data_IF_448188466844
#
_entry.id   IF_448188466844
#
_cell.length_a   1.000
_cell.length_b   1.000
_cell.length_c   1.000
_cell.angle_alpha   90.00
_cell.angle_beta   90.00
_cell.angle_gamma   90.00
#
_symmetry.space_group_name_H-M   'P 1'
#
loop_
_entity.id
_entity.type
_entity.pdbx_description
1 polymer ?
#
# COMPACT_ATOMS: atom_id res chain seq x y z
N UNK A 1 18.13 -15.07 14.90
CA UNK A 1 18.53 -14.44 15.60
C UNK A 1 18.84 -13.23 14.90
N UNK A 2 18.61 -12.06 16.26
CA UNK A 2 19.20 -10.67 15.05
C UNK A 2 20.99 -10.41 15.23
N UNK A 3 21.18 -9.27 14.46
CA UNK A 3 23.11 -8.96 14.76
C UNK A 3 22.86 -8.31 15.87
N UNK A 4 22.22 -7.82 16.71
CA UNK A 4 22.71 -7.06 17.57
C UNK A 4 22.83 -8.41 18.82
N UNK A 5 22.24 -9.59 18.53
CA UNK A 5 23.04 -10.70 20.04
C UNK A 5 23.79 -11.58 19.24
N UNK A 6 24.29 -11.11 18.39
CA UNK A 6 25.28 -12.02 17.99
C UNK A 6 26.84 -11.84 18.65
N UNK A 7 27.96 -12.89 18.83
CA UNK A 7 29.06 -12.72 19.17
C UNK A 7 30.12 -12.14 18.41
N UNK A 8 30.89 -11.33 19.11
CA UNK A 8 32.30 -11.05 18.32
C UNK A 8 33.00 -12.94 17.79
N UNK A 9 33.45 -12.95 16.34
CA UNK A 9 33.62 -14.14 15.55
C UNK A 9 32.53 -14.76 14.86
N UNK A 10 31.53 -14.96 15.37
CA UNK A 10 30.32 -15.65 15.18
C UNK A 10 29.72 -15.26 13.74
N UNK A 11 29.33 -16.23 12.82
CA UNK A 11 29.23 -16.42 11.60
C UNK A 11 27.46 -16.51 10.98
N UNK A 12 27.17 -15.55 9.99
CA UNK A 12 25.53 -15.85 10.11
C UNK A 12 25.57 -15.54 8.75
N UNK A 13 24.32 -15.72 8.47
CA UNK A 13 23.54 -15.23 7.06
C UNK A 13 22.67 -14.77 6.99
N UNK A 14 21.97 -13.33 6.30
CA UNK A 14 20.62 -12.56 6.94
C UNK A 14 19.61 -13.54 6.04
N UNK A 15 18.84 -13.51 6.88
CA UNK A 15 17.36 -14.21 6.42
C UNK A 15 16.10 -12.84 6.07
N UNK A 16 16.56 -11.70 6.98
CA UNK A 16 15.40 -11.15 6.93
C UNK A 16 15.94 -9.49 7.04
N UNK A 17 15.39 -8.56 6.57
CA UNK A 17 16.03 -6.82 6.65
C UNK A 17 14.56 -6.42 7.26
N UNK A 18 14.19 -6.48 8.49
CA UNK A 18 13.09 -5.68 9.16
C UNK A 18 13.32 -4.66 9.21
N UNK A 19 12.67 -3.46 9.32
CA UNK A 19 12.62 -2.22 9.45
C UNK A 19 11.80 -1.14 7.83
N UNK A 20 11.87 0.20 8.44
CA UNK A 20 10.61 0.82 7.18
C UNK A 20 11.88 1.76 7.02
N UNK A 21 11.27 2.06 5.32
CA UNK A 21 12.05 3.51 5.49
C UNK A 21 13.45 3.49 4.93
N UNK A 22 13.97 4.75 5.59
CA UNK A 22 15.20 5.07 5.33
C UNK A 22 16.17 4.29 5.66
N UNK A 23 15.61 3.72 7.04
CA UNK A 23 17.16 3.07 7.79
C UNK A 23 16.86 1.67 7.11
N UNK A 24 15.71 1.16 7.29
CA UNK A 24 15.96 -0.94 5.95
C UNK A 24 17.09 -0.15 5.22
N UNK A 25 16.68 1.02 3.92
CA UNK A 25 17.89 1.34 2.86
C UNK A 25 19.35 1.70 3.37
N UNK A 26 19.24 2.37 4.35
CA UNK A 26 20.27 2.56 4.54
C UNK A 26 21.28 1.40 4.48
N UNK A 27 20.90 0.38 5.72
CA UNK A 27 21.08 -0.92 5.79
C UNK A 27 21.08 -1.45 4.66
N UNK A 28 20.43 -1.36 3.76
CA UNK A 28 20.98 -2.54 2.24
C UNK A 28 21.89 -1.79 1.62
N UNK A 29 21.48 -0.48 1.20
CA UNK A 29 23.45 0.71 0.80
C UNK A 29 24.56 -0.11 1.04
N UNK A 30 24.63 -0.13 2.38
CA UNK A 30 25.83 -0.44 3.08
C UNK A 30 26.08 -1.81 2.96
N UNK A 31 25.19 -2.34 2.13
CA UNK A 31 25.67 -4.33 2.01
C UNK A 31 24.57 -5.31 2.59
N UNK A 32 24.44 -5.03 3.62
CA UNK A 32 23.44 -5.78 4.90
C UNK A 32 21.60 -5.97 3.71
N UNK A 33 21.90 -7.01 2.92
CA UNK A 33 20.79 -7.95 2.54
C UNK A 33 20.14 -9.40 2.93
N UNK A 34 19.26 -9.72 2.52
CA UNK A 34 19.13 -10.84 2.67
C UNK A 34 19.71 -11.99 1.28
N UNK A 35 20.31 -13.37 2.37
CA UNK A 35 21.26 -13.74 1.55
C UNK A 35 22.64 -13.53 1.41
N UNK A 36 22.91 -12.47 2.43
CA UNK A 36 24.56 -11.95 2.30
C UNK A 36 25.07 -12.76 3.96
N UNK A 37 26.14 -13.71 3.70
CA UNK A 37 26.83 -13.90 5.06
C UNK A 37 27.95 -12.86 5.70
N UNK A 38 27.83 -12.85 6.93
CA UNK A 38 28.56 -11.67 7.91
C UNK A 38 29.39 -12.49 8.81
N UNK A 39 30.29 -12.26 9.58
CA UNK A 39 31.37 -12.07 10.59
C UNK A 39 31.37 -11.17 11.58
N UNK A 40 30.86 -11.09 12.86
CA UNK A 40 30.95 -9.93 13.97
C UNK A 40 32.72 -9.87 13.99
N UNK A 41 33.30 -8.84 13.36
CA UNK A 41 34.76 -8.50 14.01
C UNK A 41 35.13 -8.05 15.03
N UNK A 42 33.78 -6.91 15.44
CA UNK A 42 34.14 -6.15 16.58
C UNK A 42 32.82 -5.17 17.09
N UNK A 43 33.06 -4.72 18.73
CA UNK A 43 31.94 -3.91 18.89
C UNK A 43 32.40 -2.28 19.07
N UNK A 44 32.31 -1.09 18.62
CA UNK A 44 33.21 -0.08 18.92
C UNK A 44 31.99 1.15 18.35
N UNK A 45 31.99 2.12 19.86
CA UNK A 45 31.71 3.19 19.23
C UNK A 45 30.04 3.26 19.25
N UNK A 46 29.17 1.94 19.46
CA UNK A 46 28.10 2.02 19.74
C UNK A 46 27.37 1.13 18.05
N UNK A 47 28.64 0.59 17.51
CA UNK A 47 28.16 0.02 16.00
C UNK A 47 29.26 -1.35 15.99
N UNK A 48 28.77 -2.22 15.20
CA UNK A 48 29.22 -3.52 14.69
C UNK A 48 30.51 -3.44 13.45
N UNK A 49 31.17 -3.38 14.24
CA UNK A 49 32.43 -3.99 13.22
C UNK A 49 31.83 -5.20 12.39
N UNK A 50 31.67 -5.15 11.06
CA UNK A 50 31.00 -6.53 10.39
C UNK A 50 32.15 -7.02 9.26
N UNK A 51 32.30 -7.80 8.79
CA UNK A 51 32.57 -8.40 7.93
C UNK A 51 31.57 -8.93 6.61
N UNK A 52 31.22 -8.06 5.98
CA UNK A 52 30.85 -8.64 4.51
C UNK A 52 31.31 -9.06 3.26
N UNK A 53 31.40 -10.02 2.91
CA UNK A 53 32.28 -10.81 1.69
C UNK A 53 33.39 -10.00 1.61
N UNK A 54 34.42 -10.18 2.47
CA UNK A 54 35.70 -9.39 2.78
C UNK A 54 35.65 -8.02 3.04
N UNK A 55 35.01 -7.06 2.96
CA UNK A 55 34.56 -5.86 3.08
C UNK A 55 34.66 -5.55 4.58
N UNK A 56 35.22 -4.92 5.37
CA UNK A 56 34.86 -4.82 6.83
C UNK A 56 33.42 -3.12 6.65
N UNK A 57 32.75 -3.60 7.25
CA UNK A 57 31.14 -2.59 7.50
C UNK A 57 31.37 -1.89 8.95
N UNK A 58 30.88 -0.65 8.91
CA UNK A 58 30.28 -0.85 10.39
C UNK A 58 28.69 -0.63 10.18
N UNK A 59 27.76 -1.17 11.48
CA UNK A 59 26.34 -1.21 11.50
C UNK A 59 25.92 -0.36 12.29
N UNK A 60 25.12 0.66 13.05
CA UNK A 60 24.86 0.77 14.33
C UNK A 60 23.84 -0.30 14.99
N UNK A 61 23.96 -0.17 16.15
CA UNK A 61 23.44 -0.71 17.14
C UNK A 61 22.09 -0.87 16.78
N UNK A 62 21.74 0.37 16.30
CA UNK A 62 20.27 0.69 16.21
C UNK A 62 19.55 -0.35 15.10
N UNK A 63 20.64 -0.21 13.94
CA UNK A 63 20.57 -0.96 12.42
C UNK A 63 20.37 -2.95 12.57
N UNK A 64 21.75 -2.56 13.20
CA UNK A 64 21.93 -4.37 13.78
C UNK A 64 20.53 -4.84 14.22
N UNK A 65 19.89 -4.36 15.23
CA UNK A 65 18.64 -5.38 15.61
C UNK A 65 17.41 -4.92 14.60
N UNK A 66 17.29 -4.71 13.57
CA UNK A 66 16.28 -4.90 12.57
C UNK A 66 16.84 -6.20 11.80
N UNK A 67 18.11 -6.45 11.57
CA UNK A 67 18.60 -7.55 10.66
C UNK A 67 18.45 -8.54 11.17
N UNK A 68 17.71 -9.96 10.59
CA UNK A 68 18.03 -11.44 11.43
C UNK A 68 18.85 -12.01 10.31
N UNK A 69 19.12 -12.80 10.96
CA UNK A 69 20.41 -13.72 10.47
C UNK A 69 19.96 -15.49 11.04
N UNK A 70 20.40 -16.27 10.33
CA UNK A 70 20.79 -17.57 10.62
C UNK A 70 22.11 -18.21 11.13
N UNK A 71 22.42 -18.23 12.10
CA UNK A 71 23.68 -18.06 12.52
C UNK A 71 24.10 -20.49 12.12
N UNK A 72 25.34 -20.43 12.43
CA UNK A 72 25.48 -21.77 12.05
C UNK A 72 24.86 -22.98 12.66
N UNK A 73 24.90 -22.35 14.52
CA UNK A 73 24.36 -23.26 15.51
C UNK A 73 22.84 -23.34 15.08
N UNK A 74 22.13 -22.46 14.55
CA UNK A 74 20.68 -22.55 14.49
C UNK A 74 20.06 -23.18 12.81
N UNK A 75 21.45 -22.85 11.96
CA UNK A 75 20.93 -23.57 10.68
C UNK A 75 21.61 -25.09 11.51
N UNK A 76 22.33 -25.53 12.15
CA UNK A 76 22.80 -26.87 12.76
C UNK A 76 21.02 -27.72 13.25
N UNK A 77 20.54 -26.94 14.05
CA UNK A 77 19.03 -27.25 14.50
C UNK A 77 18.22 -27.35 13.61
N UNK A 78 18.35 -26.57 12.59
CA UNK A 78 16.89 -26.76 11.76
C UNK A 78 17.11 -28.29 10.84
N UNK A 79 18.37 -28.39 10.39
CA UNK A 79 18.83 -29.54 9.59
C UNK A 79 19.23 -30.83 10.12
N UNK A 80 19.27 -30.54 11.31
CA UNK A 80 19.19 -31.74 12.86
C UNK A 80 20.87 -32.57 12.35
N UNK A 81 21.73 -31.56 12.20
CA UNK A 81 23.10 -32.13 11.64
C UNK A 81 24.09 -31.36 13.08
N UNK A 82 25.30 -32.28 13.17
CA UNK A 82 26.05 -31.96 13.98
C UNK A 82 26.68 -30.45 13.86
N UNK A 83 27.16 -29.87 12.57
CA UNK A 83 27.89 -28.92 12.37
C UNK A 83 27.25 -28.50 11.00
N UNK A 84 27.37 -27.48 10.46
CA UNK A 84 26.62 -26.73 9.09
C UNK A 84 28.09 -26.03 8.77
N UNK A 85 28.56 -26.37 7.68
CA UNK A 85 29.77 -25.78 6.91
C UNK A 85 29.21 -24.46 6.40
N UNK A 86 30.03 -23.61 6.53
CA UNK A 86 29.85 -22.17 6.25
C UNK A 86 29.23 -22.11 4.22
N UNK A 87 29.68 -23.04 3.68
CA UNK A 87 29.38 -22.69 2.41
C UNK A 87 28.09 -23.41 1.83
N UNK A 88 27.22 -24.32 3.24
CA UNK A 88 25.81 -25.19 3.52
C UNK A 88 24.86 -23.52 3.90
N UNK A 89 25.68 -23.31 4.93
CA UNK A 89 24.73 -21.92 5.15
C UNK A 89 24.98 -21.16 4.32
N UNK A 90 25.55 -20.66 3.09
CA UNK A 90 25.62 -19.75 2.49
C UNK A 90 24.45 -20.47 0.92
N UNK A 91 24.54 -21.53 1.19
CA UNK A 91 23.82 -22.48 0.10
C UNK A 91 21.86 -21.93 0.76
N UNK A 92 22.08 -22.02 2.20
CA UNK A 92 20.51 -21.72 2.42
C UNK A 92 20.46 -20.50 2.77
N UNK A 93 21.38 -19.72 3.15
CA UNK A 93 20.97 -18.32 2.71
C UNK A 93 20.50 -17.65 1.20
N UNK A 94 21.35 -18.39 0.74
CA UNK A 94 20.82 -17.90 -1.08
C UNK A 94 19.27 -18.20 -1.06
N UNK A 95 19.14 -19.75 -0.38
CA UNK A 95 17.45 -20.20 -0.82
C UNK A 95 16.56 -19.01 0.08
N UNK A 96 16.70 -18.37 1.00
CA UNK A 96 16.36 -17.38 1.92
C UNK A 96 16.25 -16.28 1.03
N UNK A 97 17.03 -15.68 0.10
CA UNK A 97 17.03 -14.50 -0.79
C UNK A 97 15.91 -14.71 -1.69
N UNK A 98 16.07 -15.81 -2.30
CA UNK A 98 14.64 -16.36 -3.41
C UNK A 98 13.69 -16.11 -2.70
N UNK A 99 13.36 -16.48 -1.11
CA UNK A 99 11.93 -16.24 -0.92
C UNK A 99 11.35 -14.94 -0.45
N UNK A 100 10.36 -14.82 -1.07
CA UNK A 100 9.88 -13.20 -0.70
C UNK A 100 8.63 -13.18 -0.53
N UNK A 101 8.41 -12.38 0.48
CA UNK A 101 7.08 -12.55 1.40
C UNK A 101 5.65 -11.44 0.96
N UNK A 102 4.86 -11.34 0.47
CA UNK A 102 3.92 -11.02 -0.74
C UNK A 102 2.43 -10.95 0.21
N UNK A 103 1.99 -9.65 0.72
CA UNK A 103 0.43 -9.81 1.58
C UNK A 103 -0.57 -8.95 0.69
N UNK A 104 -1.18 -9.52 0.15
CA UNK A 104 -2.63 -8.94 -0.29
C UNK A 104 -3.36 -8.00 0.68
N UNK A 105 -3.71 -6.81 0.58
CA UNK A 105 -4.62 -6.20 0.77
C UNK A 105 -5.38 -5.56 -0.05
N UNK A 106 -6.96 -4.94 0.54
CA UNK A 106 -7.99 -4.42 -0.25
C UNK A 106 -9.09 -4.51 0.76
N UNK A 107 -9.98 -3.80 -0.36
CA UNK A 107 -11.14 -3.51 -0.05
C UNK A 107 -12.01 -4.78 -0.01
N UNK A 108 -13.53 -5.34 0.42
CA UNK A 108 -14.60 -6.06 -0.02
C UNK A 108 -15.47 -5.90 -1.16
N UNK A 109 -14.67 -6.75 -1.98
CA UNK A 109 -15.64 -6.99 -3.57
C UNK A 109 -14.68 -6.36 -4.64
N UNK A 110 -13.15 -6.18 -3.63
CA UNK A 110 -11.99 -5.95 -5.05
C UNK A 110 -11.49 -6.57 -6.16
N UNK A 111 -11.80 -7.77 -5.81
CA UNK A 111 -11.90 -9.24 -6.38
C UNK A 111 -10.33 -9.93 -5.73
N UNK A 112 -9.57 -9.60 -4.57
CA UNK A 112 -8.35 -9.66 -3.72
C UNK A 112 -8.24 -11.24 -4.28
N UNK A 113 -9.32 -11.86 -3.34
CA UNK A 113 -9.37 -13.52 -3.02
C UNK A 113 -9.47 -13.86 -4.75
N UNK A 114 -9.94 -13.19 -5.64
CA UNK A 114 -9.80 -13.65 -6.85
C UNK A 114 -8.47 -13.97 -7.37
N UNK A 115 -7.38 -12.70 -7.19
CA UNK A 115 -6.04 -12.68 -7.42
C UNK A 115 -5.27 -13.72 -7.12
N UNK A 116 -5.65 -13.59 -5.58
CA UNK A 116 -4.87 -14.63 -5.14
C UNK A 116 -5.02 -15.93 -5.62
N UNK A 117 -6.13 -16.84 -5.68
CA UNK A 117 -6.19 -17.83 -6.61
C UNK A 117 -5.63 -18.19 -7.52
N UNK A 118 -5.43 -16.93 -8.62
CA UNK A 118 -5.07 -17.42 -9.62
C UNK A 118 -3.54 -17.20 -9.41
N UNK A 119 -2.79 -16.12 -8.76
CA UNK A 119 -1.60 -16.16 -8.29
C UNK A 119 -0.89 -17.52 -7.77
N UNK A 120 -1.82 -18.30 -7.23
CA UNK A 120 -1.52 -20.23 -6.94
C UNK A 120 -1.78 -20.71 -7.73
N UNK A 121 -2.33 -20.41 -8.99
CA UNK A 121 -2.53 -21.27 -10.06
C UNK A 121 -3.27 -22.42 -9.97
N UNK A 122 -4.13 -22.11 -8.27
CA UNK A 122 -5.67 -22.78 -8.22
C UNK A 122 -6.90 -22.30 -9.00
N UNK A 123 -8.09 -23.07 -9.28
CA UNK A 123 -9.48 -22.97 -9.13
C UNK A 123 -9.67 -23.17 -7.72
N UNK A 124 -8.98 -23.01 -6.89
CA UNK A 124 -9.52 -22.79 -5.77
C UNK A 124 -10.98 -22.82 -5.02
N UNK A 125 -11.00 -23.53 -4.49
CA UNK A 125 -12.66 -23.44 -3.83
C UNK A 125 -12.52 -22.30 -3.01
N UNK A 126 -13.38 -21.63 -2.87
CA UNK A 126 -13.77 -20.71 -2.71
C UNK A 126 -14.32 -20.72 -0.96
N UNK A 127 -12.91 -20.27 -0.29
CA UNK A 127 -14.29 -20.50 1.44
C UNK A 127 -14.58 -19.69 1.78
N UNK A 128 -15.70 -20.34 2.34
CA UNK A 128 -16.79 -19.03 2.21
C UNK A 128 -16.07 -17.70 3.58
N UNK A 129 -14.94 -17.98 4.41
CA UNK A 129 -14.90 -17.10 5.11
C UNK A 129 -13.95 -16.15 4.77
N UNK A 130 -14.68 -15.04 4.71
CA UNK A 130 -13.50 -13.58 3.98
C UNK A 130 -12.78 -13.27 5.25
N UNK A 131 -12.66 -13.58 5.98
CA UNK A 131 -12.19 -13.22 7.72
C UNK A 131 -10.84 -14.08 8.02
N UNK A 132 -10.52 -15.39 7.62
CA UNK A 132 -9.21 -16.04 7.72
C UNK A 132 -8.02 -15.78 6.53
N UNK A 133 -6.93 -15.18 7.04
CA UNK A 133 -5.85 -15.40 6.36
C UNK A 133 -5.60 -16.42 6.27
N UNK A 134 -5.12 -16.45 4.75
CA UNK A 134 -4.95 -17.52 3.45
C UNK A 134 -3.22 -17.22 3.33
N UNK A 135 -2.73 -18.68 3.03
CA UNK A 135 -1.05 -18.20 2.76
C UNK A 135 -1.10 -19.19 1.70
N UNK A 136 -0.65 -19.27 0.47
CA UNK A 136 -0.33 -20.21 -0.45
C UNK A 136 1.58 -19.86 -0.87
N UNK A 137 2.12 -20.46 -1.76
CA UNK A 137 2.93 -20.28 -2.39
C UNK A 137 3.21 -20.70 -3.80
N UNK A 138 3.87 -19.45 -4.37
CA UNK A 138 4.01 -19.78 -5.90
C UNK A 138 5.77 -20.26 -6.36
N UNK A 139 6.10 -21.09 -7.08
CA UNK A 139 7.59 -20.32 -7.83
C UNK A 139 7.24 -19.98 -8.96
N UNK A 140 7.69 -18.72 -8.86
CA UNK A 140 7.44 -17.80 -10.18
C UNK A 140 9.54 -17.92 -10.19
N UNK A 141 9.77 -18.25 -11.55
CA UNK A 141 11.55 -17.74 -12.22
C UNK A 141 12.36 -18.71 -10.95
N UNK A 142 12.98 -18.23 -10.47
CA UNK A 142 13.78 -18.86 -9.22
C UNK A 142 13.69 -18.62 -8.10
N UNK A 143 12.20 -18.13 -7.58
CA UNK A 143 11.23 -17.45 -6.73
C UNK A 143 10.72 -18.06 -6.05
N UNK A 144 10.65 -18.23 -4.51
CA UNK A 144 9.57 -18.76 -3.88
C UNK A 144 8.47 -17.44 -3.44
N UNK A 145 7.68 -16.98 -4.19
CA UNK A 145 6.25 -16.24 -3.33
C UNK A 145 5.72 -16.49 -2.46
N UNK A 146 5.75 -16.19 -1.24
CA UNK A 146 4.95 -16.52 -0.13
C UNK A 146 3.65 -15.79 -0.04
N UNK A 147 2.50 -15.72 -0.32
CA UNK A 147 1.42 -15.13 -0.52
C UNK A 147 0.43 -15.28 0.45
N UNK A 148 0.83 -13.87 0.89
CA UNK A 148 -0.53 -13.96 2.11
C UNK A 148 -2.02 -13.10 1.94
N UNK A 149 -2.95 -13.76 1.96
CA UNK A 149 -4.29 -12.80 1.74
C UNK A 149 -4.82 -12.74 2.70
N UNK A 150 -4.55 -11.02 2.68
CA UNK A 150 -5.56 -10.77 4.67
C UNK A 150 -6.88 -10.48 4.38
N UNK A 151 -7.47 -10.24 5.54
CA UNK A 151 -8.75 -9.86 5.65
C UNK A 151 -9.13 -8.61 4.71
N UNK A 152 -10.16 -8.79 4.68
CA UNK A 152 -10.68 -7.12 4.04
C UNK A 152 -11.09 -6.44 4.57
N UNK A 153 -10.71 -5.07 4.20
CA UNK A 153 -10.67 -3.56 5.16
C UNK A 153 -10.96 -2.65 4.16
N UNK A 154 -11.58 -1.70 4.90
CA UNK A 154 -11.46 -0.16 4.30
C UNK A 154 -10.48 0.74 4.87
N UNK A 155 -10.39 0.27 6.20
CA UNK A 155 -9.30 1.25 6.80
C UNK A 155 -8.14 0.59 7.75
N UNK A 156 -7.32 0.99 8.09
CA UNK A 156 -6.62 0.44 8.64
C UNK A 156 -6.41 0.46 10.48
N UNK A 157 -7.42 1.88 10.07
CA UNK A 157 -7.39 2.72 11.80
C UNK A 157 -8.69 2.03 12.46
N UNK A 158 -9.71 1.32 11.41
CA UNK A 158 -11.09 1.12 12.51
C UNK A 158 -10.42 0.25 13.22
N UNK A 159 -11.63 0.12 14.26
CA UNK A 159 -11.01 -0.67 15.55
C UNK A 159 -12.41 -2.39 15.33
N UNK A 160 -11.97 -2.53 14.64
CA UNK A 160 -12.50 -3.74 13.90
C UNK A 160 -11.82 -4.86 14.07
N UNK A 161 -12.21 -6.37 14.59
CA UNK A 161 -11.07 -7.46 14.86
C UNK A 161 -10.05 -7.41 13.56
N UNK A 162 -10.96 -7.93 12.27
CA UNK A 162 -10.60 -7.89 11.13
C UNK A 162 -9.27 -6.62 10.64
N UNK A 163 -9.65 -5.24 10.89
CA UNK A 163 -8.34 -4.36 11.12
C UNK A 163 -7.25 -4.75 11.71
N UNK A 164 -7.49 -4.84 12.53
CA UNK A 164 -6.22 -5.03 14.58
C UNK A 164 -5.59 -6.23 13.39
N UNK A 165 -6.03 -7.34 13.12
CA UNK A 165 -5.56 -8.74 12.71
C UNK A 165 -4.31 -8.45 11.12
N UNK A 166 -4.79 -7.54 10.57
CA UNK A 166 -4.17 -6.65 8.93
C UNK A 166 -3.24 -6.00 9.44
N UNK A 167 -3.61 -5.00 10.37
CA UNK A 167 -2.43 -4.61 10.64
C UNK A 167 -1.15 -4.91 12.08
N UNK A 168 -1.52 -6.05 12.16
CA UNK A 168 -0.81 -6.32 13.34
C UNK A 168 0.28 -7.40 11.86
N UNK A 169 -0.23 -8.29 11.13
CA UNK A 169 0.80 -8.70 10.16
C UNK A 169 1.25 -8.01 9.25
N UNK A 170 0.83 -6.85 8.67
CA UNK A 170 1.93 -6.08 7.94
C UNK A 170 3.08 -5.43 8.98
N UNK A 171 2.78 -5.41 10.42
CA UNK A 171 3.51 -4.69 11.22
C UNK A 171 4.53 -5.63 12.17
N UNK A 172 4.06 -6.72 12.33
CA UNK A 172 4.92 -8.19 12.93
C UNK A 172 5.23 -8.70 12.12
N UNK A 173 4.83 -9.33 10.95
CA UNK A 173 5.62 -9.81 9.82
C UNK A 173 6.23 -9.40 8.59
N UNK A 174 5.96 -8.29 8.87
CA UNK A 174 6.60 -7.06 7.99
C UNK A 174 7.15 -7.28 6.33
N UNK A 175 5.78 -8.12 5.99
CA UNK A 175 6.11 -8.56 4.24
C UNK A 175 6.72 -7.92 3.34
N UNK A 176 7.95 -8.71 2.67
CA UNK A 176 8.58 -7.70 1.70
C UNK A 176 8.01 -6.62 0.54
N UNK A 177 6.61 -6.80 -0.07
CA UNK A 177 5.58 -6.06 -0.35
C UNK A 177 4.43 -6.34 -0.41
N UNK A 178 4.01 -5.13 -0.18
CA UNK A 178 2.29 -5.22 -0.48
C UNK A 178 1.80 -4.93 -1.54
N UNK A 179 0.60 -6.02 -2.18
CA UNK A 179 0.06 -5.88 -3.07
C UNK A 179 -1.30 -5.00 -1.99
N UNK A 180 -1.78 -4.01 -2.84
CA UNK A 180 -2.92 -3.31 -2.26
C UNK A 180 -4.16 -3.44 -3.66
N UNK A 181 -5.00 -4.32 -3.50
CA UNK A 181 -5.93 -4.36 -4.57
C UNK A 181 -7.34 -3.60 -4.23
N UNK A 182 -7.30 -2.83 -5.43
CA UNK A 182 -8.40 -1.51 -5.65
C UNK A 182 -9.03 -1.80 -6.94
N UNK A 183 -10.51 -1.43 -6.40
CA UNK A 183 -11.57 -2.02 -7.23
C UNK A 183 -11.89 -0.49 -8.41
N UNK A 184 -11.45 -0.29 -9.26
CA UNK A 184 -10.83 0.84 -10.24
C UNK A 184 -12.75 0.96 -10.63
N UNK A 185 -13.67 1.03 -10.12
CA UNK A 185 -14.72 1.41 -10.80
C UNK A 185 -15.09 2.09 -9.59
N UNK A 186 -14.32 2.29 -7.87
CA UNK A 186 -14.81 2.86 -6.62
C UNK A 186 -13.24 3.14 -6.40
N UNK A 187 -12.35 4.39 -6.82
CA UNK A 187 -11.19 4.51 -6.65
C UNK A 187 -11.30 4.94 -5.27
N UNK A 188 -11.96 6.27 -5.40
CA UNK A 188 -11.93 7.04 -3.77
C UNK A 188 -11.78 6.09 -2.67
N UNK A 189 -12.57 5.00 -2.33
CA UNK A 189 -12.35 4.21 -1.20
C UNK A 189 -11.98 3.31 -1.05
N UNK A 190 -10.83 2.68 -2.33
CA UNK A 190 -9.78 1.72 -2.31
C UNK A 190 -8.51 2.49 -1.89
N UNK A 191 -8.49 3.71 -2.37
CA UNK A 191 -7.23 4.72 -2.54
C UNK A 191 -7.39 5.61 -0.79
N UNK A 192 -8.16 4.95 0.14
CA UNK A 192 -8.32 5.16 1.71
C UNK A 192 -7.35 4.07 2.33
N UNK A 193 -6.90 2.52 1.59
CA UNK A 193 -5.97 2.09 2.11
C UNK A 193 -4.81 2.45 2.03
N UNK A 194 -4.89 2.46 0.54
CA UNK A 194 -3.31 3.21 -0.03
C UNK A 194 -2.61 4.31 0.81
N UNK A 195 -3.64 5.40 1.07
CA UNK A 195 -3.04 6.39 1.86
C UNK A 195 -2.47 6.27 3.21
N UNK A 196 -3.02 5.17 3.70
CA UNK A 196 -2.53 4.30 4.91
C UNK A 196 -1.55 3.57 5.29
N UNK A 197 -1.12 2.88 4.25
CA UNK A 197 0.01 1.95 3.46
C UNK A 197 1.36 2.94 3.58
N UNK A 198 0.96 3.87 2.70
CA UNK A 198 2.32 5.12 2.21
C UNK A 198 2.48 5.91 3.81
N UNK A 199 1.54 5.77 4.65
CA UNK A 199 1.87 6.24 6.32
C UNK A 199 2.86 5.11 7.07
N UNK A 200 2.53 4.43 6.44
CA UNK A 200 3.06 2.93 7.20
C UNK A 200 4.55 2.78 6.77
N UNK A 201 4.94 3.58 5.62
CA UNK A 201 6.33 3.44 4.53
C UNK A 201 6.59 1.98 4.19
N UNK A 202 5.61 1.06 3.86
CA UNK A 202 5.88 -0.15 3.27
C UNK A 202 5.82 -0.15 1.77
N UNK A 203 6.46 -0.91 1.04
CA UNK A 203 6.53 -1.19 -0.50
C UNK A 203 5.57 -1.84 -1.04
N UNK A 204 4.81 -0.83 -1.55
CA UNK A 204 3.31 -0.99 -1.87
C UNK A 204 3.33 -1.40 -3.46
N UNK A 205 2.09 -2.00 -4.07
CA UNK A 205 2.01 -2.18 -5.60
C UNK A 205 0.55 -1.84 -5.24
N UNK A 206 0.03 -0.78 -5.99
CA UNK A 206 -1.71 -0.61 -6.08
C UNK A 206 -2.01 -1.63 -7.29
N UNK A 207 -2.84 -2.79 -7.42
CA UNK A 207 -3.68 -3.13 -8.22
C UNK A 207 -5.24 -2.54 -8.83
N UNK A 208 -5.11 -2.15 -9.48
CA UNK A 208 -6.29 -1.31 -10.46
C UNK A 208 -7.34 -2.56 -10.57
N UNK A 209 -7.84 -3.30 -10.31
CA UNK A 209 -9.17 -4.86 -10.56
C UNK A 209 -10.18 -3.76 -11.14
N UNK A 210 -10.88 -4.59 -12.04
CA UNK A 210 -11.83 -4.44 -12.68
C UNK A 210 -11.71 -3.41 -13.70
N UNK A 211 -10.24 -2.81 -14.39
CA UNK A 211 -10.36 -2.08 -14.70
C UNK A 211 -11.18 -1.79 -16.78
N UNK A 212 -11.23 -3.09 -16.85
CA UNK A 212 -12.35 -3.27 -17.89
C UNK A 212 -13.99 -2.45 -17.61
N UNK A 213 -14.34 -3.01 -16.62
CA UNK A 213 -15.84 -2.64 -15.85
C UNK A 213 -15.48 -0.96 -15.88
N UNK A 214 -14.75 -0.33 -15.62
CA UNK A 214 -14.17 1.03 -15.14
C UNK A 214 -14.38 1.88 -17.16
N UNK A 215 -13.21 1.20 -17.41
CA UNK A 215 -13.56 1.14 -19.33
C UNK A 215 -14.62 1.18 -19.56
N UNK A 216 -15.15 0.32 -19.57
CA UNK A 216 -16.57 0.33 -20.25
C UNK A 216 -17.95 1.26 -19.69
N UNK A 217 -18.03 2.12 -18.61
CA UNK A 217 -18.63 2.86 -18.61
C UNK A 217 -18.03 4.12 -19.10
N UNK A 218 -17.11 4.64 -19.96
CA UNK A 218 -16.77 5.93 -20.84
C UNK A 218 -15.68 6.43 -19.70
N UNK A 219 -15.23 6.01 -18.65
CA UNK A 219 -14.37 6.51 -17.76
C UNK A 219 -13.02 6.35 -17.77
N UNK A 220 -11.67 7.14 -17.93
CA UNK A 220 -10.54 6.82 -18.13
C UNK A 220 -9.47 7.37 -16.67
N UNK A 221 -8.26 6.85 -17.02
CA UNK A 221 -7.54 6.97 -16.05
C UNK A 221 -5.81 6.61 -15.91
N UNK A 222 -5.06 7.73 -16.12
CA UNK A 222 -3.72 7.76 -16.42
C UNK A 222 -3.44 7.43 -15.39
N UNK A 223 -3.19 5.75 -15.36
CA UNK A 223 -2.48 5.16 -13.81
C UNK A 223 -1.07 5.36 -14.22
N UNK A 224 -0.15 5.82 -15.14
CA UNK A 224 0.74 6.51 -14.87
C UNK A 224 1.17 7.72 -14.26
N UNK A 225 0.22 8.39 -14.19
CA UNK A 225 0.94 9.62 -13.68
C UNK A 225 0.44 9.94 -12.19
N UNK A 226 -0.66 8.66 -11.86
CA UNK A 226 -1.02 8.15 -10.74
C UNK A 226 -0.34 7.77 -9.98
N UNK A 227 0.91 6.74 -10.70
CA UNK A 227 1.63 5.82 -10.02
C UNK A 227 3.12 7.20 -9.45
N UNK A 228 3.17 8.08 -10.49
CA UNK A 228 4.12 9.63 -10.26
C UNK A 228 3.71 10.03 -8.99
N UNK A 229 2.39 10.45 -8.98
CA UNK A 229 1.88 11.21 -8.04
C UNK A 229 2.21 10.45 -6.36
N UNK A 230 1.83 8.81 -6.49
CA UNK A 230 1.74 8.21 -5.66
C UNK A 230 2.92 7.96 -5.34
N UNK A 231 4.03 7.81 -5.73
CA UNK A 231 5.26 7.40 -5.58
C UNK A 231 5.24 6.03 -5.51
N UNK A 232 4.64 4.98 -6.30
CA UNK A 232 4.47 3.26 -6.14
C UNK A 232 3.28 3.09 -7.53
N UNK A 233 3.80 2.17 -7.75
CA UNK A 233 3.40 1.65 -9.09
C UNK A 233 1.97 1.29 -8.91
N UNK A 234 1.48 1.43 -10.13
CA UNK A 234 -0.15 1.30 -10.44
C UNK A 234 -0.15 0.35 -11.27
N UNK A 235 -0.67 -0.99 -11.08
CA UNK A 235 -1.11 -1.53 -11.81
C UNK A 235 -2.39 -1.95 -12.40
N UNK A 236 -3.30 -1.59 -13.49
CA UNK A 236 -4.53 -2.07 -13.94
C UNK A 236 -4.41 -3.32 -14.23
N UNK A 237 -5.41 -4.29 -14.12
CA UNK A 237 -5.71 -5.79 -14.41
C UNK A 237 -7.41 -5.33 -14.70
N UNK A 238 -6.97 -6.33 -15.84
CA UNK A 238 -8.61 -7.23 -16.45
C UNK A 238 -8.70 -8.30 -16.64
N UNK A 239 -9.66 -8.49 -15.82
CA UNK A 239 -9.84 -9.80 -15.28
C UNK A 239 -8.46 -10.17 -14.59
N UNK A 240 -8.88 -12.04 -14.63
CA UNK A 240 -7.88 -12.28 -14.11
C UNK A 240 -6.92 -13.27 -15.30
N UNK A 241 -6.58 -12.57 -16.01
CA UNK A 241 -5.64 -13.04 -16.97
C UNK A 241 -4.36 -13.62 -16.57
N UNK A 242 -3.46 -14.70 -17.37
CA UNK A 242 -2.29 -14.79 -16.93
C UNK A 242 -1.30 -13.83 -16.75
N UNK A 243 -1.41 -13.13 -17.57
CA UNK A 243 -0.44 -12.53 -18.41
C UNK A 243 -0.46 -11.33 -17.31
N UNK A 244 -1.31 -10.63 -17.06
CA UNK A 244 -0.90 -9.46 -15.89
C UNK A 244 -0.79 -9.84 -14.66
N UNK A 245 -1.34 -10.85 -14.32
CA UNK A 245 -0.72 -12.04 -13.35
C UNK A 245 0.95 -11.94 -12.83
N UNK A 246 1.38 -12.25 -14.33
CA UNK A 246 3.08 -12.59 -14.56
C UNK A 246 3.59 -11.04 -13.87
N UNK A 247 3.08 -10.36 -14.75
CA UNK A 247 3.80 -9.03 -15.18
C UNK A 247 3.90 -8.17 -13.47
N UNK A 248 2.58 -8.96 -12.65
CA UNK A 248 2.49 -8.10 -11.50
C UNK A 248 3.72 -9.16 -10.25
N UNK A 249 4.30 -10.49 -10.77
CA UNK A 249 4.68 -10.74 -10.19
C UNK A 249 6.18 -10.49 -10.36
N UNK A 250 6.45 -10.27 -11.70
CA UNK A 250 7.99 -10.01 -12.19
C UNK A 250 8.17 -8.24 -11.25
N UNK A 251 6.96 -7.70 -11.57
CA UNK A 251 7.43 -6.34 -10.63
C UNK A 251 7.39 -6.21 -8.78
N UNK A 252 6.94 -7.39 -8.04
CA UNK A 252 7.26 -7.26 -7.14
C UNK A 252 8.26 -7.79 -6.40
N UNK A 253 8.72 -8.51 -7.94
CA UNK A 253 10.54 -9.15 -7.44
C UNK A 253 11.41 -8.13 -7.45
N UNK A 254 11.01 -7.25 -8.62
CA UNK A 254 12.20 -5.77 -8.77
C UNK A 254 11.95 -4.96 -7.45
N UNK A 255 11.06 -5.22 -7.03
CA UNK A 255 10.51 -3.73 -6.00
C UNK A 255 11.53 -4.74 -4.92
N UNK A 256 11.21 -6.01 -4.19
CA UNK A 256 12.19 -6.34 -3.72
C UNK A 256 13.49 -6.39 -3.99
N UNK A 257 14.33 -6.51 -4.97
CA UNK A 257 15.78 -6.32 -4.95
C UNK A 257 16.16 -5.26 -4.84
N UNK A 258 15.19 -4.64 -5.45
CA UNK A 258 15.79 -3.16 -5.07
C UNK A 258 15.54 -1.87 -6.02
N UNK A 259 14.79 -2.43 -7.33
CA UNK A 259 14.69 -1.56 -8.31
C UNK A 259 14.24 -0.38 -7.70
N UNK A 260 14.19 0.80 -7.48
CA UNK A 260 13.66 1.93 -6.84
C UNK A 260 12.65 2.34 -8.28
N UNK A 261 12.01 2.40 -7.92
CA UNK A 261 10.59 2.83 -9.32
C UNK A 261 10.83 3.97 -9.56
N UNK A 262 11.58 5.08 -8.74
CA UNK A 262 11.90 5.98 -9.45
C UNK A 262 13.32 6.15 -9.69
N UNK A 263 14.06 6.34 -10.60
CA UNK A 263 15.89 6.22 -10.94
C UNK A 263 16.15 8.26 -9.95
N UNK A 264 17.68 7.93 -10.61
CA UNK A 264 18.27 9.00 -9.26
C UNK A 264 17.82 10.17 -10.27
N UNK A 265 16.92 10.67 -11.13
CA UNK A 265 16.98 11.91 -12.07
C UNK A 265 15.10 12.29 -11.63
N UNK A 266 14.79 10.97 -10.66
CA UNK A 266 13.22 11.06 -10.49
C UNK A 266 12.54 10.76 -11.80
N UNK A 267 12.75 10.56 -12.65
CA UNK A 267 11.93 9.41 -13.57
C UNK A 267 11.35 8.29 -13.44
N UNK A 268 10.35 7.30 -14.00
CA UNK A 268 10.29 5.86 -13.70
C UNK A 268 11.33 4.87 -14.13
N UNK A 269 11.95 4.86 -13.77
CA UNK A 269 12.92 3.61 -14.15
C UNK A 269 12.59 2.87 -15.06
N UNK A 270 13.67 2.82 -16.24
CA UNK A 270 13.74 2.43 -17.54
C UNK A 270 13.02 1.22 -17.66
N UNK A 271 13.67 0.41 -16.95
CA UNK A 271 13.48 -1.26 -16.84
C UNK A 271 11.71 -1.27 -16.04
N UNK A 272 11.22 -0.90 -15.16
CA UNK A 272 9.53 -0.73 -14.56
C UNK A 272 8.75 -0.04 -15.80
N UNK A 273 9.18 0.99 -16.31
CA UNK A 273 8.39 1.41 -17.51
C UNK A 273 8.31 0.66 -18.55
N UNK A 274 9.65 0.25 -19.22
CA UNK A 274 9.39 -0.97 -20.31
C UNK A 274 8.53 -2.14 -19.89
N UNK A 275 8.09 -2.58 -18.77
CA UNK A 275 7.42 -3.49 -18.38
C UNK A 275 6.21 -3.30 -18.59
N UNK A 276 5.99 -1.95 -17.74
CA UNK A 276 4.32 -1.32 -17.70
C UNK A 276 3.92 -0.62 -18.77
N UNK A 277 4.85 -0.81 -20.24
CA UNK A 277 4.53 -0.42 -21.34
C UNK A 277 4.48 -1.52 -22.53
N UNK A 278 5.00 -2.95 -22.11
CA UNK A 278 4.50 -4.26 -22.59
C UNK A 278 3.88 -4.38 -22.14
N UNK A 279 3.42 -4.29 -20.93
CA UNK A 279 1.89 -4.49 -20.33
C UNK A 279 0.69 -3.92 -20.38
N UNK A 280 0.83 -2.31 -21.15
CA UNK A 280 -0.37 -1.92 -21.82
C UNK A 280 -0.06 -2.41 -22.67
N UNK A 281 0.86 -2.47 -23.93
CA UNK A 281 0.66 -3.21 -25.32
C UNK A 281 0.00 -4.23 -25.07
N UNK A 282 -0.06 -5.51 -24.25
CA UNK A 282 -0.54 -6.40 -24.62
C UNK A 282 -2.07 -6.16 -23.84
N UNK A 283 -2.36 -5.22 -23.24
CA UNK A 283 -4.00 -5.46 -22.62
C UNK A 283 -4.72 -4.51 -23.83
N UNK A 284 -3.96 -3.37 -24.61
CA UNK A 284 -4.63 -2.85 -25.71
C UNK A 284 -4.67 -3.32 -26.87
N UNK A 285 -4.20 -4.71 -27.23
CA UNK A 285 -4.00 -5.47 -28.42
C UNK A 285 -5.55 -5.89 -28.68
N UNK A 286 -6.64 -5.89 -27.67
CA UNK A 286 -7.88 -6.83 -27.28
C UNK A 286 -8.95 -5.56 -27.67
N UNK A 287 -8.78 -4.22 -27.61
CA UNK A 287 -9.85 -3.41 -28.52
C UNK A 287 -9.62 -2.44 -29.26
N UNK A 288 -10.51 -2.63 -30.33
CA UNK A 288 -10.01 -1.40 -31.16
C UNK A 288 -10.74 0.20 -30.83
N UNK A 289 -10.55 0.36 -29.50
CA UNK A 289 -10.95 1.70 -28.74
C UNK A 289 -9.71 2.21 -28.60
N UNK A 290 -8.62 1.96 -28.30
CA UNK A 290 -7.48 2.38 -28.24
C UNK A 290 -6.65 4.03 -28.70
N UNK A 291 -7.20 4.46 -29.69
CA UNK A 291 -6.69 5.70 -30.21
C UNK A 291 -6.91 6.66 -29.41
N UNK A 292 -7.90 6.91 -28.51
CA UNK A 292 -7.98 7.84 -27.69
C UNK A 292 -6.68 7.87 -26.30
N UNK A 293 -6.28 6.94 -26.37
CA UNK A 293 -5.29 6.90 -25.13
C UNK A 293 -4.04 7.42 -25.27
N UNK A 294 -3.49 6.87 -26.74
CA UNK A 294 -2.43 7.19 -27.31
C UNK A 294 -1.85 8.66 -27.51
N UNK A 295 -3.12 9.47 -27.77
CA UNK A 295 -3.21 10.59 -27.74
C UNK A 295 -3.03 11.18 -26.79
N UNK A 296 -3.40 10.59 -25.59
CA UNK A 296 -3.27 11.19 -24.28
C UNK A 296 -1.94 11.33 -23.90
N UNK A 297 -1.03 10.36 -24.07
CA UNK A 297 0.29 10.03 -23.24
C UNK A 297 1.63 10.87 -24.46
N UNK A 298 0.67 11.50 -25.30
CA UNK A 298 1.87 12.26 -26.49
C UNK A 298 1.97 13.52 -25.78
N UNK A 299 1.13 14.55 -25.41
CA UNK A 299 0.95 15.66 -25.25
C UNK A 299 1.50 16.26 -23.78
N UNK A 300 1.80 15.56 -22.51
CA UNK A 300 1.85 15.97 -21.21
C UNK A 300 3.50 16.30 -21.57
N UNK A 301 4.11 16.20 -22.00
CA UNK A 301 5.74 17.15 -21.34
C UNK A 301 5.25 17.72 -20.31
N UNK A 302 5.38 16.93 -19.06
CA UNK A 302 5.15 17.44 -17.74
C UNK A 302 6.64 18.46 -17.43
N UNK A 303 6.63 19.87 -17.11
CA UNK A 303 7.56 20.78 -16.90
C UNK A 303 8.34 20.26 -15.77
N UNK A 304 9.97 20.88 -16.70
CA UNK A 304 10.71 20.55 -15.10
C UNK A 304 10.81 21.14 -13.50
N UNK A 305 9.35 21.42 -13.22
CA UNK A 305 9.21 22.01 -11.93
C UNK A 305 9.11 20.83 -11.23
N UNK A 306 8.60 19.37 -11.65
CA UNK A 306 8.60 18.18 -10.81
C UNK A 306 9.95 17.22 -10.51
N UNK A 307 10.83 17.79 -11.33
CA UNK A 307 12.14 16.60 -11.37
C UNK A 307 12.92 16.73 -10.09
N UNK A 308 12.48 17.69 -9.34
CA UNK A 308 13.30 17.90 -8.17
C UNK A 308 13.02 16.98 -6.15
N UNK A 309 11.63 16.66 -6.72
CA UNK A 309 11.11 16.04 -5.62
C UNK A 309 10.50 14.74 -5.50
N UNK A 310 11.37 14.06 -6.29
CA UNK A 310 10.60 12.28 -7.00
C UNK A 310 12.13 11.65 -5.74
N UNK A 311 12.42 12.18 -5.50
CA UNK A 311 13.57 10.87 -4.48
C UNK A 311 13.40 10.83 -3.09
N UNK A 312 12.19 11.55 -2.74
CA UNK A 312 11.71 11.17 -1.21
C UNK A 312 10.35 10.17 -1.37
N UNK A 313 10.63 8.72 -0.81
CA UNK A 313 9.37 8.29 0.29
C UNK A 313 8.53 9.45 -0.43
N UNK A 314 6.98 9.18 -1.10
CA UNK A 314 6.20 10.38 -0.69
C UNK A 314 5.58 10.28 0.01
N UNK A 315 5.70 11.18 0.92
CA UNK A 315 4.94 11.19 2.64
C UNK A 315 4.00 11.93 2.50
N UNK A 316 2.78 11.56 2.31
CA UNK A 316 1.57 12.41 2.68
C UNK A 316 1.81 13.80 3.19
N UNK A 317 1.80 14.77 2.73
CA UNK A 317 1.70 16.28 3.19
C UNK A 317 0.16 16.51 3.97
N UNK A 318 0.39 16.92 5.16
CA UNK A 318 -0.81 17.21 5.73
C UNK A 318 -1.18 18.74 6.23
N UNK A 319 -0.26 19.72 5.66
CA UNK A 319 -0.01 20.55 6.21
C UNK A 319 0.88 21.75 6.80
N UNK A 320 2.00 22.56 6.37
CA UNK A 320 2.74 22.86 7.76
C UNK A 320 2.56 22.76 9.23
N UNK A 321 1.13 23.26 9.25
CA UNK A 321 1.00 23.10 11.11
C UNK A 321 1.21 21.75 11.75
N UNK A 322 0.70 21.11 10.48
CA UNK A 322 0.84 19.41 11.27
C UNK A 322 1.82 18.77 11.04
N UNK A 323 2.56 18.69 9.54
CA UNK A 323 3.88 18.30 9.60
C UNK A 323 4.90 18.94 10.88
N UNK A 324 4.94 20.31 11.31
CA UNK A 324 5.46 20.35 12.51
C UNK A 324 5.06 19.80 13.99
N UNK A 325 3.81 19.58 13.82
CA UNK A 325 3.40 18.36 15.10
C UNK A 325 4.48 17.12 15.08
N UNK A 326 4.00 16.74 13.44
CA UNK A 326 4.59 15.14 13.54
C UNK A 326 6.01 15.14 13.18
N UNK A 327 6.79 16.50 13.14
CA UNK A 327 8.14 16.29 13.59
C UNK A 327 8.97 16.14 14.62
N UNK A 328 7.90 16.82 15.65
CA UNK A 328 8.46 17.42 16.63
C UNK A 328 7.79 15.75 17.72
N UNK A 329 6.78 15.24 17.67
CA UNK A 329 6.66 13.89 18.20
C UNK A 329 7.79 12.82 17.49
N UNK A 330 7.61 12.82 15.86
CA UNK A 330 9.23 12.21 15.58
C UNK A 330 10.25 12.27 16.19
N UNK A 331 10.47 13.20 16.59
CA UNK A 331 11.88 13.53 17.26
C UNK A 331 11.82 12.98 18.12
N UNK A 332 11.16 13.04 19.23
CA UNK A 332 11.10 12.13 20.48
C UNK A 332 10.52 10.62 20.73
N UNK A 333 9.64 10.33 19.60
CA UNK A 333 9.81 9.01 19.44
C UNK A 333 10.82 8.09 18.77
N UNK A 334 11.47 8.72 18.21
CA UNK A 334 13.10 8.40 17.55
C UNK A 334 14.22 8.14 18.85
N UNK A 335 14.06 8.72 19.80
CA UNK A 335 15.05 8.32 20.97
C UNK A 335 14.73 7.06 21.82
N UNK A 336 13.37 6.39 21.21
CA UNK A 336 13.06 5.14 21.78
C UNK A 336 14.02 3.88 20.87
N UNK A 337 15.00 3.11 21.40
CA UNK A 337 15.16 2.07 20.18
C UNK A 337 13.83 1.48 20.16
N UNK A 338 13.21 1.00 20.66
CA UNK A 338 11.72 0.02 20.40
C UNK A 338 10.71 0.30 18.88
N UNK A 339 11.13 1.30 19.14
CA UNK A 339 10.49 2.19 17.77
C UNK A 339 10.87 2.14 16.38
N UNK A 340 12.34 2.00 16.86
CA UNK A 340 13.59 2.26 15.47
C UNK A 340 12.93 0.90 14.30
N UNK A 341 12.49 0.11 15.17
CA UNK A 341 12.50 -1.52 14.52
C UNK A 341 10.93 -2.21 13.95
N UNK A 342 10.11 -1.71 14.80
CA UNK A 342 8.94 -2.12 14.61
C UNK A 342 7.93 -0.91 13.75
N UNK A 343 7.67 -0.03 13.98
CA UNK A 343 7.36 0.99 12.98
C UNK A 343 7.88 2.37 12.54
N UNK A 344 7.60 2.81 11.61
CA UNK A 344 7.83 4.03 11.15
C UNK A 344 7.72 5.02 11.93
N UNK A 345 8.92 6.13 12.40
CA UNK A 345 8.14 6.88 13.51
C UNK A 345 7.41 7.31 13.16
N UNK A 346 7.07 7.99 11.95
CA UNK A 346 6.09 9.20 11.54
C UNK A 346 4.99 8.27 11.08
N UNK A 347 4.60 7.88 11.45
CA UNK A 347 3.38 6.48 11.49
C UNK A 347 2.71 6.66 12.87
N UNK A 348 4.17 6.43 13.47
CA UNK A 348 4.11 6.43 15.27
C UNK A 348 3.03 7.70 15.88
N UNK A 349 3.85 8.81 15.18
CA UNK A 349 3.53 10.36 15.49
C UNK A 349 2.27 10.56 14.89
N UNK A 350 2.36 10.19 13.63
CA UNK A 350 0.50 10.48 13.49
C UNK A 350 -0.14 10.06 14.20
N UNK A 351 -0.28 8.34 14.13
CA UNK A 351 -1.22 7.32 14.83
C UNK A 351 -1.22 8.08 16.50
N UNK A 352 -0.29 8.70 17.18
CA UNK A 352 -0.36 9.71 18.68
C UNK A 352 -1.50 10.35 18.00
N UNK A 353 -1.33 11.39 17.62
CA UNK A 353 -1.91 12.82 16.67
C UNK A 353 -3.92 11.92 16.46
N UNK A 354 -3.53 11.12 15.81
CA UNK A 354 -4.94 10.54 15.71
C UNK A 354 -5.87 10.25 17.13
N UNK A 355 -4.99 9.68 17.66
CA UNK A 355 -5.21 8.77 19.28
C UNK A 355 -5.96 7.05 19.01
N UNK A 356 -5.04 6.74 17.67
CA UNK A 356 -4.75 5.21 17.75
C UNK A 356 -4.40 4.34 19.00
N UNK A 357 -5.35 3.83 19.63
CA UNK A 357 -5.73 3.19 20.67
C UNK A 357 -4.35 2.14 20.38
N UNK A 358 -3.89 1.63 19.55
CA UNK A 358 -2.89 0.47 19.35
C UNK A 358 -1.78 0.92 19.34
N UNK A 359 -1.09 1.97 18.68
CA UNK A 359 -0.54 2.78 18.87
C UNK A 359 -0.46 3.88 20.36
N UNK A 360 -1.24 4.16 21.04
CA UNK A 360 -1.22 4.71 22.64
C UNK A 360 -0.57 3.37 23.35
N UNK A 361 -1.12 2.24 23.01
CA UNK A 361 -0.37 1.10 24.37
C UNK A 361 0.86 0.28 23.68
N UNK A 362 1.07 0.49 22.73
CA UNK A 362 2.92 0.22 22.39
C UNK A 362 3.35 1.71 22.85
N UNK A 363 3.31 2.32 22.55
CA UNK A 363 4.41 3.81 23.26
C UNK A 363 4.02 3.16 24.40
N UNK A 364 2.90 2.94 25.22
CA UNK A 364 3.14 2.72 26.70
C UNK A 364 3.94 2.02 27.20
N UNK A 365 3.99 0.64 26.45
CA UNK A 365 4.12 -0.50 27.24
C UNK A 365 5.87 -0.65 26.44
N UNK A 366 6.12 -0.31 25.68
CA UNK A 366 7.44 -0.21 25.22
C UNK A 366 8.06 0.26 25.05
N UNK A 367 7.43 1.86 25.46
CA UNK A 367 8.53 3.23 25.29
C UNK A 367 9.24 3.77 26.51
N UNK A 368 10.15 3.78 26.93
CA UNK A 368 10.69 4.14 28.66
C UNK A 368 10.14 5.81 28.53
N UNK A 369 10.27 6.38 27.44
CA UNK A 369 9.47 8.11 27.47
C UNK A 369 7.97 8.06 27.57
N UNK A 370 7.54 7.28 27.73
CA UNK A 370 6.10 7.23 26.63
C UNK A 370 5.79 8.60 27.51
N UNK A 371 5.95 8.63 29.15
CA UNK A 371 4.79 10.18 29.84
C UNK A 371 5.33 11.32 28.95
N UNK A 372 6.26 11.76 28.19
CA UNK A 372 6.75 12.70 28.06
C UNK A 372 6.74 12.87 26.31
N UNK A 373 6.40 11.43 25.40
CA UNK A 373 5.50 11.54 24.39
C UNK A 373 4.37 11.50 24.50
N UNK A 374 3.69 11.05 25.51
CA UNK A 374 1.76 11.74 26.17
C UNK A 374 1.82 12.77 25.85
N UNK A 375 3.08 13.61 27.01
CA UNK A 375 3.15 14.85 27.42
C UNK A 375 2.65 16.20 25.78
N UNK A 376 3.96 15.70 25.33
CA UNK A 376 4.02 16.19 24.29
C UNK A 376 2.92 16.29 23.18
N UNK A 377 2.53 15.18 22.53
CA UNK A 377 1.02 15.26 22.34
C UNK A 377 0.44 16.03 22.40
N UNK A 378 -0.25 15.61 24.01
CA UNK A 378 -1.47 16.82 24.65
C UNK A 378 -1.11 17.79 23.81
N UNK A 379 0.78 18.67 24.06
CA UNK A 379 0.99 19.50 23.74
C UNK A 379 0.85 20.20 22.30
N UNK A 380 0.83 19.43 21.81
CA UNK A 380 0.82 19.62 19.90
C UNK A 380 -0.66 19.34 19.51
N UNK A 381 -1.61 18.74 19.94
CA UNK A 381 -3.05 18.87 19.99
C UNK A 381 -3.69 20.07 20.29
N UNK A 382 -3.54 20.19 21.16
CA UNK A 382 -3.98 21.81 21.94
C UNK A 382 -3.35 23.13 21.02
N UNK A 383 -2.07 23.01 21.00
CA UNK A 383 -1.54 24.04 20.12
C UNK A 383 -2.34 23.90 18.62
N UNK A 384 -2.25 22.70 18.10
CA UNK A 384 -2.90 22.94 17.01
C UNK A 384 -4.18 23.53 16.55
N UNK A 385 -5.02 22.86 17.51
CA UNK A 385 -6.74 23.29 17.63
C UNK A 385 -6.73 24.50 18.29
N UNK A 386 -5.79 25.06 18.85
CA UNK A 386 -5.96 26.36 18.97
C UNK A 386 -6.02 27.56 18.05
N UNK A 387 -4.53 27.34 16.92
CA UNK A 387 -4.03 28.22 15.91
C UNK A 387 -5.48 27.91 14.45
N UNK A 388 -6.07 25.91 14.44
CA UNK A 388 -6.55 26.23 13.48
C UNK A 388 -7.99 25.95 13.50
N UNK A 389 -8.47 25.84 15.08
CA UNK A 389 -10.14 25.65 15.32
C UNK A 389 -10.35 24.12 14.93
N UNK A 390 -9.43 23.56 14.65
CA UNK A 390 -9.90 22.00 14.58
C UNK A 390 -9.42 21.07 15.24
N UNK A 391 -9.98 19.84 15.35
CA UNK A 391 -9.23 18.58 16.15
C UNK A 391 -8.32 18.20 15.05
N UNK A 392 -6.89 17.45 15.85
CA UNK A 392 -6.27 16.91 15.02
C UNK A 392 -6.41 15.96 14.22
N UNK A 393 -7.08 14.53 14.85
CA UNK A 393 -7.57 13.14 13.83
C UNK A 393 -8.57 13.81 12.63
N UNK A 394 -9.55 14.78 12.87
CA UNK A 394 -10.09 15.48 11.56
C UNK A 394 -8.96 15.91 10.78
N UNK A 395 -8.34 16.88 11.04
CA UNK A 395 -7.74 17.97 10.13
C UNK A 395 -6.45 16.40 9.15
N UNK A 396 -6.14 15.68 10.26
CA UNK A 396 -5.32 14.34 9.38
C UNK A 396 -5.87 13.55 8.24
N UNK A 397 -7.58 12.86 8.78
CA UNK A 397 -8.60 12.68 7.58
C UNK A 397 -8.57 13.58 6.67
N UNK A 398 -8.94 14.88 6.99
CA UNK A 398 -9.25 15.78 5.38
C UNK A 398 -7.81 15.51 4.67
N UNK A 399 -6.73 15.47 5.31
CA UNK A 399 -5.37 15.78 4.72
C UNK A 399 -5.07 14.78 3.63
N UNK A 400 -5.72 13.65 4.12
CA UNK A 400 -5.28 12.35 3.55
C UNK A 400 -6.56 12.20 2.29
N UNK A 401 -7.66 12.07 2.48
CA UNK A 401 -8.71 12.59 2.01
C UNK A 401 -8.23 13.54 0.70
N UNK A 402 -7.91 14.53 1.21
CA UNK A 402 -7.23 16.14 0.05
C UNK A 402 -6.49 15.51 -0.35
N UNK A 403 -5.46 14.24 -0.28
CA UNK A 403 -3.89 14.39 -1.47
C UNK A 403 -4.77 13.14 -2.35
N UNK A 404 -4.99 12.24 -1.82
CA UNK A 404 -6.14 10.74 -2.32
C UNK A 404 -7.26 11.94 -3.81
N UNK A 405 -7.92 12.75 -3.34
CA UNK A 405 -8.40 13.33 -4.19
C UNK A 405 -8.03 13.91 -4.99
N UNK A 406 -6.75 15.29 -4.82
CA UNK A 406 -6.01 15.72 -5.31
C UNK A 406 -5.55 14.86 -6.60
N UNK A 407 -5.14 14.00 -6.49
CA UNK A 407 -4.58 12.57 -7.44
C UNK A 407 -5.24 11.93 -8.36
N UNK A 408 -6.41 11.85 -7.57
CA UNK A 408 -7.43 11.33 -8.70
C UNK A 408 -8.13 12.59 -9.74
N UNK A 409 -8.43 13.73 -8.96
CA UNK A 409 -8.46 14.33 -10.16
C UNK A 409 -7.32 15.20 -11.09
N UNK A 410 -6.37 14.68 -10.75
CA UNK A 410 -5.49 14.92 -11.63
C UNK A 410 -5.59 14.11 -13.11
N UNK A 411 -5.78 12.46 -12.34
CA UNK A 411 -5.32 11.33 -13.35
C UNK A 411 -6.49 10.88 -13.93
N UNK A 412 -7.85 10.98 -13.09
CA UNK A 412 -9.45 10.25 -13.32
C UNK A 412 -10.60 11.31 -14.05
N UNK A 413 -10.61 10.86 -15.37
CA UNK A 413 -11.79 11.25 -15.87
C UNK A 413 -12.97 10.34 -16.11
N UNK A 414 -13.74 11.11 -15.28
CA UNK A 414 -15.40 10.36 -15.78
C UNK A 414 -16.52 9.64 -16.48
N UNK A 415 -16.77 8.99 -16.27
CA UNK A 415 -17.07 9.26 -17.64
C UNK A 415 -18.38 10.20 -17.85
N UNK A 416 -18.75 10.24 -19.06
CA UNK A 416 -19.79 11.21 -19.51
C UNK A 416 -21.17 10.75 -18.66
N UNK A 417 -21.84 11.97 -18.40
CA UNK A 417 -23.33 11.43 -17.60
C UNK A 417 -23.67 11.24 -18.61
N UNK A 418 -24.46 9.74 -19.07
CA UNK A 418 -25.16 9.05 -19.89
C UNK A 418 -26.36 10.16 -18.95
N UNK A 419 -27.07 11.21 -19.98
CA UNK A 419 -28.54 11.39 -19.32
C UNK A 419 -29.14 9.59 -19.65
N UNK A 420 -29.67 9.68 -18.14
CA UNK A 420 -30.65 8.16 -18.44
C UNK A 420 -31.89 8.50 -19.40
N UNK A 421 -31.85 7.36 -20.33
CA UNK A 421 -32.91 7.83 -21.79
C UNK A 421 -34.53 8.22 -20.76
N UNK A 422 -34.31 7.80 -19.21
CA UNK A 422 -35.50 8.03 -18.71
C UNK A 422 -35.45 9.41 -18.54
N UNK A 423 -34.25 10.27 -18.01
CA UNK A 423 -34.58 11.42 -17.90
C UNK A 423 -35.32 12.10 -18.57
N UNK A 424 -34.98 12.09 -20.06
CA UNK A 424 -35.47 12.96 -21.26
C UNK A 424 -37.42 12.84 -21.16
N UNK A 425 -37.55 11.53 -21.02
CA UNK A 425 -38.77 11.15 -20.69
C UNK A 425 -39.97 11.83 -19.63
N UNK A 426 -39.04 11.47 -18.64
CA UNK A 426 -39.65 11.59 -16.79
C UNK A 426 -39.53 13.31 -16.64
N UNK A 427 -38.52 14.22 -17.62
CA UNK A 427 -38.11 16.02 -17.59
C UNK A 427 -39.31 16.20 -18.58
N UNK A 428 -39.89 15.52 -19.59
CA UNK A 428 -41.34 16.06 -20.98
C UNK A 428 -42.46 15.56 -20.20
N UNK A 429 -42.61 14.71 -19.37
CA UNK A 429 -43.47 14.27 -18.74
C UNK A 429 -44.02 15.41 -17.30
N UNK A 430 -42.59 15.68 -16.63
CA UNK A 430 -43.16 16.71 -15.64
C UNK A 430 -43.42 17.85 -15.91
N UNK A 431 -42.80 18.72 -17.22
CA UNK A 431 -43.01 19.55 -18.01
C UNK A 431 -44.46 19.85 -18.68
N UNK A 432 -45.01 18.41 -19.10
CA UNK A 432 -46.50 18.08 -19.38
C UNK A 432 -47.58 18.45 -17.81
N UNK A 433 -47.02 17.80 -17.25
CA UNK A 433 -47.40 17.59 -15.50
C UNK A 433 -48.09 19.09 -14.93
N UNK A 434 -47.05 19.77 -14.97
CA UNK A 434 -46.37 20.88 -14.06
C UNK A 434 -46.98 22.42 -14.74
N UNK A 435 -47.41 21.95 -16.13
CA UNK A 435 -47.69 23.06 -17.02
C UNK A 435 -48.69 23.57 -16.22
N UNK A 436 -49.27 25.12 -16.38
CA UNK A 436 -50.37 25.91 -15.66
C UNK A 436 -51.12 25.40 -16.28
N UNK A 437 -51.67 25.16 -17.78
CA UNK A 437 -53.06 24.62 -17.85
C UNK A 437 -53.19 23.12 -18.01
N UNK A 438 -52.11 22.51 -18.97
CA UNK A 438 -52.18 21.24 -19.08
C UNK A 438 -52.00 20.05 -17.84
N UNK A 439 -51.55 20.54 -16.64
CA UNK A 439 -51.47 20.04 -15.28
C UNK A 439 -52.75 20.00 -14.50
N UNK A 440 -53.25 20.95 -15.22
CA UNK A 440 -54.80 21.12 -14.58
C UNK A 440 -55.74 20.44 -15.25
N UNK A 441 -55.72 20.34 -16.77
CA UNK A 441 -56.49 19.47 -16.91
C UNK A 441 -56.29 17.96 -16.98
N UNK A 442 -55.02 17.61 -16.30
CA UNK A 442 -54.23 15.97 -16.33
C UNK A 442 -54.90 15.56 -15.15
N UNK A 443 -54.64 16.63 -14.02
CA UNK A 443 -55.39 15.89 -13.29
C UNK A 443 -56.86 16.37 -12.93
N UNK A 444 -57.55 16.82 -13.89
CA UNK A 444 -59.17 16.65 -13.60
C UNK A 444 -59.47 15.41 -14.01
N UNK A 445 -58.53 14.77 -15.29
CA UNK A 445 -58.59 13.67 -16.12
C UNK A 445 -58.49 12.53 -14.79
N UNK A 446 -57.69 12.51 -14.22
CA UNK A 446 -56.94 11.54 -13.18
C UNK A 446 -58.05 11.63 -12.16
N UNK A 447 -58.31 12.47 -11.86
CA UNK A 447 -59.42 12.45 -10.85
C UNK A 447 -60.78 11.92 -11.11
N UNK A 448 -61.35 12.28 -12.62
CA UNK A 448 -62.29 11.69 -13.27
C UNK A 448 -62.14 9.92 -13.66
N UNK A 449 -60.93 9.67 -13.86
CA UNK A 449 -60.44 8.16 -14.10
C UNK A 449 -60.41 7.21 -12.62
N UNK A 450 -59.88 8.02 -11.53
CA UNK A 450 -60.37 7.53 -10.17
C UNK A 450 -61.96 7.55 -9.50
N UNK A 451 -62.38 8.58 -10.11
CA UNK A 451 -64.07 8.22 -9.85
C UNK A 451 -64.68 7.57 -10.57
N UNK A 452 -64.51 6.91 -11.70
CA UNK A 452 -65.15 5.92 -12.37
C UNK A 452 -64.71 4.41 -12.49
N UNK A 453 -63.45 4.28 -11.86
CA UNK A 453 -62.62 3.40 -11.80
C UNK A 453 -63.77 2.96 -10.26
N UNK A 454 -63.74 3.48 -9.19
CA UNK A 454 -64.60 3.85 -8.21
C UNK A 454 -66.02 3.07 -8.45
N UNK A 455 -66.27 3.46 -9.03
CA UNK A 455 -67.70 3.39 -9.51
C UNK A 455 -68.00 2.03 -10.35
N UNK A 456 -67.52 1.86 -11.51
CA UNK A 456 -67.45 0.20 -12.24
C UNK A 456 -66.93 -0.27 -11.61
N UNK A 457 -66.05 -0.29 -10.33
CA UNK A 457 -65.16 -1.69 -9.90
C UNK A 457 -65.60 -1.96 -9.06
N UNK A 458 -66.57 -0.99 -8.41
CA UNK A 458 -66.49 -1.01 -6.78
C UNK A 458 -67.92 -2.17 -6.81
N UNK A 459 -69.04 -1.96 -7.42
CA UNK A 459 -70.02 -2.91 -8.04
C UNK A 459 -69.48 -4.58 -8.17
#
# INVERSE_FOLDING_TARGET
>A
MRISGMRIGQKGCIVKVKGHGSARKRAVDAGFYKGICIEILGIADGAFSIDVEGMTRQLPFAEASMIEVLTVDEAARELDVAEVSVEELKQQAHKHRHHIEIALVGQPLSGKNSLFNTALGTTAVMSPSTNDIQHGVRHFQDYHLHLTNLPDTYSLTSRTSDTSTVRKHLIDDAPDVVINVVDATDLERGMQVTAQLLDMNLRVIIVLNKYDAMQATGASLDYQTLSRLLGTPVVPTIGLSSEGLEHLLHLAINIYEGADFLDDDGEVNPEVMRELQEWHRNIVHTDEHSEHLADFTRDHTLNARYKKHAYRHIHIYHGSELEQSIETLRTEVWKSEATRYRYSTRFVAIGLLEGDAEIEQFVRTEMPNSKAIFALRDKERHRYSRLMGEKVPEALHTAKQGFILGALKETYIPAPAKEPANQRFTQRLDHIVTHKVWGVVIFLLSLFIMFEATFVLGE
#
